data_IF_070603730417
#
_entry.id   IF_070603730417
#
_cell.length_a   1.000
_cell.length_b   1.000
_cell.length_c   1.000
_cell.angle_alpha   90.00
_cell.angle_beta   90.00
_cell.angle_gamma   90.00
#
_symmetry.space_group_name_H-M   'P 1'
#
loop_
_entity.id
_entity.type
_entity.pdbx_description
1 polymer ?
#
# COMPACT_ATOMS: atom_id res chain seq x y z
N UNK A 1 23.35 -12.60 -20.21
CA UNK A 1 22.53 -13.76 -19.12
C UNK A 1 21.50 -13.97 -19.57
N UNK A 2 21.28 -15.36 -19.13
CA UNK A 2 19.73 -16.33 -19.32
C UNK A 2 18.62 -15.77 -18.11
N UNK A 3 17.69 -15.74 -18.46
CA UNK A 3 16.50 -15.24 -17.38
C UNK A 3 16.20 -17.08 -16.76
N UNK A 4 16.46 -18.19 -17.08
CA UNK A 4 16.23 -20.01 -17.21
C UNK A 4 17.69 -20.35 -17.31
N UNK A 5 17.70 -21.41 -16.43
CA UNK A 5 18.53 -22.75 -16.67
C UNK A 5 18.06 -23.89 -16.51
N UNK A 6 18.34 -24.78 -17.03
CA UNK A 6 17.39 -25.78 -17.61
C UNK A 6 18.33 -27.01 -16.97
N UNK A 7 18.58 -27.98 -16.11
CA UNK A 7 19.67 -28.70 -15.50
C UNK A 7 19.57 -29.77 -16.28
N UNK A 8 18.64 -30.48 -16.81
CA UNK A 8 18.01 -31.30 -17.71
C UNK A 8 18.65 -32.74 -16.38
N UNK A 9 17.91 -32.38 -15.70
CA UNK A 9 17.39 -33.57 -14.40
C UNK A 9 16.60 -35.03 -15.17
N UNK A 10 16.99 -36.05 -15.44
CA UNK A 10 16.15 -36.85 -16.26
C UNK A 10 15.80 -38.21 -15.12
N UNK A 11 14.84 -37.83 -13.75
CA UNK A 11 14.28 -38.33 -13.34
C UNK A 11 13.35 -39.42 -13.45
N UNK A 12 13.97 -40.94 -13.77
CA UNK A 12 12.88 -42.14 -13.68
C UNK A 12 12.10 -42.50 -13.01
N UNK A 13 11.54 -42.09 -11.72
CA UNK A 13 11.01 -41.82 -11.19
C UNK A 13 10.04 -40.90 -11.33
N UNK A 14 10.04 -39.83 -11.96
CA UNK A 14 9.23 -38.55 -12.44
C UNK A 14 7.53 -39.03 -12.35
N UNK A 15 6.94 -38.22 -11.28
CA UNK A 15 5.17 -39.10 -11.15
C UNK A 15 4.41 -38.71 -12.36
N UNK A 16 4.21 -39.55 -13.08
CA UNK A 16 2.76 -39.53 -14.56
C UNK A 16 1.89 -38.69 -14.22
N UNK A 17 1.30 -38.03 -13.17
CA UNK A 17 0.60 -37.44 -12.93
C UNK A 17 0.15 -35.91 -13.02
N UNK A 18 0.97 -35.39 -13.29
CA UNK A 18 1.21 -34.25 -13.44
C UNK A 18 1.28 -33.97 -14.90
N UNK A 19 2.14 -34.31 -16.18
CA UNK A 19 1.00 -34.34 -17.77
C UNK A 19 2.14 -35.77 -18.19
N UNK A 20 1.64 -36.31 -19.29
CA UNK A 20 2.17 -37.20 -20.08
C UNK A 20 3.15 -37.03 -20.67
N UNK A 21 4.49 -36.20 -20.39
CA UNK A 21 5.51 -36.44 -21.16
C UNK A 21 5.87 -37.44 -21.76
N UNK A 22 5.40 -37.81 -23.00
CA UNK A 22 5.22 -39.27 -23.62
C UNK A 22 6.32 -39.91 -23.90
N UNK A 23 6.69 -40.89 -23.18
CA UNK A 23 7.91 -41.58 -22.78
C UNK A 23 8.89 -41.95 -23.61
N UNK A 24 8.38 -42.00 -25.16
CA UNK A 24 9.01 -42.06 -26.60
C UNK A 24 9.49 -40.60 -26.42
N UNK A 25 9.09 -39.44 -26.38
CA UNK A 25 9.16 -38.15 -26.57
C UNK A 25 10.42 -37.60 -25.08
N UNK A 26 9.99 -38.32 -23.93
CA UNK A 26 11.11 -38.38 -23.28
C UNK A 26 13.03 -39.01 -23.63
N UNK A 27 12.18 -40.02 -23.99
CA UNK A 27 13.56 -41.40 -24.47
C UNK A 27 14.62 -40.45 -25.68
N UNK A 28 13.75 -40.22 -26.55
CA UNK A 28 14.08 -39.21 -27.58
C UNK A 28 15.11 -37.69 -27.21
N UNK A 29 14.31 -37.53 -26.27
CA UNK A 29 15.11 -36.32 -25.65
C UNK A 29 16.52 -36.12 -24.99
N UNK A 30 16.36 -37.63 -24.09
CA UNK A 30 17.46 -38.54 -23.19
C UNK A 30 18.72 -38.49 -24.40
N UNK A 31 18.65 -39.32 -25.75
CA UNK A 31 19.63 -39.44 -26.23
C UNK A 31 20.14 -38.32 -27.21
N UNK A 32 18.92 -37.57 -27.71
CA UNK A 32 19.67 -36.39 -28.02
C UNK A 32 20.64 -35.42 -26.96
N UNK A 33 20.15 -35.36 -25.52
CA UNK A 33 20.91 -34.68 -24.69
C UNK A 33 22.39 -35.76 -24.35
N UNK A 34 22.45 -36.98 -24.43
CA UNK A 34 24.03 -37.55 -24.52
C UNK A 34 24.00 -37.41 -25.37
N UNK A 35 23.96 -36.93 -26.51
CA UNK A 35 25.10 -36.32 -27.77
C UNK A 35 24.95 -35.33 -27.74
N UNK A 36 24.23 -34.26 -27.28
CA UNK A 36 24.68 -32.71 -27.32
C UNK A 36 24.10 -31.72 -26.32
N UNK A 37 24.92 -32.17 -25.13
CA UNK A 37 24.16 -31.98 -23.58
C UNK A 37 24.33 -30.33 -23.46
N UNK A 38 24.94 -29.50 -24.08
CA UNK A 38 24.86 -27.93 -24.10
C UNK A 38 23.75 -27.13 -24.93
N UNK A 39 23.42 -28.00 -26.06
CA UNK A 39 22.82 -27.53 -26.77
C UNK A 39 21.28 -27.71 -26.31
N UNK A 40 21.12 -29.10 -26.06
CA UNK A 40 19.70 -29.28 -25.34
C UNK A 40 19.29 -28.17 -23.83
N UNK A 41 20.22 -28.25 -23.46
CA UNK A 41 19.70 -27.11 -22.37
C UNK A 41 19.18 -26.09 -22.67
N UNK A 42 20.10 -25.30 -23.87
CA UNK A 42 20.45 -24.18 -24.60
C UNK A 42 19.22 -24.33 -24.97
N UNK A 43 18.42 -24.81 -25.40
CA UNK A 43 17.02 -25.07 -26.30
C UNK A 43 15.95 -24.76 -25.44
N UNK A 44 15.75 -26.01 -24.11
CA UNK A 44 15.28 -25.59 -23.44
C UNK A 44 15.06 -24.57 -22.26
N UNK A 45 16.32 -23.59 -22.02
CA UNK A 45 16.37 -22.54 -20.98
C UNK A 45 15.56 -21.38 -22.48
N UNK A 46 15.77 -21.62 -23.79
CA UNK A 46 15.35 -20.66 -24.54
C UNK A 46 13.64 -20.85 -24.70
N UNK A 47 13.37 -22.43 -24.64
CA UNK A 47 11.62 -22.28 -24.63
C UNK A 47 11.36 -22.03 -22.91
N UNK A 48 12.01 -22.24 -21.82
CA UNK A 48 11.25 -21.60 -20.99
C UNK A 48 11.13 -20.03 -20.90
N UNK A 49 12.26 -19.25 -21.51
CA UNK A 49 11.91 -17.74 -21.57
C UNK A 49 11.07 -17.63 -22.68
N UNK A 50 10.46 -18.38 -23.51
CA UNK A 50 9.43 -18.19 -24.46
C UNK A 50 8.06 -18.59 -23.57
N UNK A 51 8.13 -19.27 -22.91
CA UNK A 51 6.97 -19.44 -22.52
C UNK A 51 6.20 -18.50 -21.37
N UNK A 52 7.98 -18.09 -21.14
CA UNK A 52 7.00 -16.94 -19.71
C UNK A 52 6.93 -15.81 -20.45
N UNK A 53 7.18 -15.16 -21.01
CA UNK A 53 6.94 -14.01 -22.22
C UNK A 53 5.86 -13.95 -22.90
N UNK A 54 4.96 -15.51 -23.04
CA UNK A 54 4.32 -16.02 -24.18
C UNK A 54 2.82 -16.51 -22.33
N UNK A 55 2.65 -16.76 -21.78
CA UNK A 55 2.27 -16.77 -20.46
C UNK A 55 1.85 -18.32 -20.73
N UNK A 56 2.89 -18.81 -21.16
CA UNK A 56 2.21 -20.60 -21.55
C UNK A 56 2.77 -21.58 -20.82
N UNK A 57 1.80 -21.55 -19.82
CA UNK A 57 2.27 -22.14 -17.91
C UNK A 57 1.92 -24.01 -18.69
N UNK A 58 1.83 -24.19 -19.36
CA UNK A 58 1.68 -26.15 -20.12
C UNK A 58 2.78 -26.03 -20.12
N UNK A 59 3.79 -24.96 -20.82
CA UNK A 59 4.96 -25.73 -21.51
C UNK A 59 6.21 -25.14 -20.62
N UNK A 60 5.72 -24.45 -19.38
CA UNK A 60 6.61 -23.78 -18.10
C UNK A 60 6.42 -25.33 -17.63
N UNK A 61 5.44 -25.88 -17.28
CA UNK A 61 5.18 -27.28 -16.57
C UNK A 61 6.01 -27.97 -17.04
N UNK A 62 5.81 -28.28 -17.90
CA UNK A 62 6.61 -29.23 -19.13
C UNK A 62 8.15 -29.21 -18.88
N UNK A 63 8.45 -27.82 -19.35
CA UNK A 63 10.19 -27.87 -18.92
C UNK A 63 10.52 -27.70 -17.04
N UNK A 64 9.57 -27.56 -16.63
CA UNK A 64 10.32 -27.82 -15.03
C UNK A 64 10.79 -28.72 -14.97
N UNK A 65 10.06 -29.69 -15.17
CA UNK A 65 10.07 -31.67 -15.14
C UNK A 65 11.82 -31.96 -15.33
N UNK A 66 12.44 -30.77 -15.90
CA UNK A 66 14.26 -31.37 -16.35
C UNK A 66 14.77 -30.39 -14.94
N UNK A 67 14.49 -29.64 -14.07
CA UNK A 67 14.94 -29.35 -13.30
C UNK A 67 15.27 -27.40 -13.82
N UNK A 68 14.15 -26.89 -13.67
CA UNK A 68 14.28 -25.39 -14.24
C UNK A 68 14.69 -24.32 -12.83
N UNK A 69 15.46 -23.77 -13.16
CA UNK A 69 16.03 -22.61 -12.51
C UNK A 69 16.05 -21.58 -12.97
N UNK A 70 15.57 -20.63 -11.92
CA UNK A 70 15.68 -18.82 -11.99
C UNK A 70 16.33 -18.27 -11.70
N UNK A 71 17.47 -17.61 -12.84
CA UNK A 71 18.75 -17.27 -12.83
C UNK A 71 18.60 -15.78 -12.60
N UNK A 72 17.27 -15.13 -12.20
CA UNK A 72 17.43 -13.72 -12.47
C UNK A 72 15.90 -13.51 -11.99
N UNK A 73 15.69 -11.95 -11.24
CA UNK A 73 14.33 -12.09 -11.12
C UNK A 73 13.47 -11.15 -12.27
N UNK A 74 13.81 -11.20 -13.72
CA UNK A 74 13.42 -10.46 -14.12
C UNK A 74 12.08 -10.86 -15.25
N UNK A 75 11.63 -12.21 -15.36
CA UNK A 75 10.86 -12.99 -15.76
C UNK A 75 9.08 -12.46 -14.65
N UNK A 76 9.58 -12.62 -13.16
CA UNK A 76 8.81 -12.23 -12.61
C UNK A 76 8.36 -10.69 -12.31
N UNK A 77 9.78 -9.77 -12.74
CA UNK A 77 9.69 -8.49 -13.22
C UNK A 77 8.39 -8.08 -13.80
N UNK A 78 8.90 -9.31 -15.60
CA UNK A 78 8.13 -8.67 -16.17
C UNK A 78 6.06 -9.54 -15.87
N UNK A 79 6.14 -10.25 -15.19
CA UNK A 79 5.12 -10.79 -15.22
C UNK A 79 4.30 -10.04 -14.30
N UNK A 80 4.82 -8.86 -13.29
CA UNK A 80 4.38 -7.83 -12.36
C UNK A 80 3.73 -6.82 -13.49
N UNK A 81 4.86 -6.19 -13.93
CA UNK A 81 3.78 -5.20 -15.38
C UNK A 81 3.86 -5.48 -16.51
N UNK A 82 2.83 -6.78 -16.41
CA UNK A 82 2.43 -6.60 -17.32
C UNK A 82 0.95 -7.29 -16.41
N UNK A 83 1.00 -7.34 -15.29
CA UNK A 83 -0.23 -7.18 -14.30
C UNK A 83 -0.91 -8.96 -14.40
N UNK A 84 -0.03 -10.23 -14.49
CA UNK A 84 -0.06 -11.31 -14.77
C UNK A 84 0.05 -12.64 -13.87
N UNK A 85 -1.20 -11.81 -13.41
CA UNK A 85 -1.76 -13.00 -11.93
C UNK A 85 -1.16 -14.65 -12.03
N UNK A 86 -1.27 -14.76 -13.00
CA UNK A 86 -1.36 -16.52 -13.08
C UNK A 86 -0.36 -17.14 -13.39
N UNK A 87 0.63 -16.43 -14.07
CA UNK A 87 2.20 -16.16 -14.22
C UNK A 87 3.17 -16.18 -13.00
N UNK A 88 2.14 -15.32 -11.99
CA UNK A 88 3.26 -15.06 -10.40
C UNK A 88 2.09 -16.08 -9.45
N UNK A 89 1.09 -16.57 -9.56
CA UNK A 89 0.73 -17.37 -8.70
C UNK A 89 1.46 -18.55 -9.75
N UNK A 90 1.50 -19.05 -10.79
CA UNK A 90 2.96 -19.94 -11.30
C UNK A 90 4.25 -20.45 -11.00
N UNK A 91 4.38 -18.86 -10.41
CA UNK A 91 6.15 -18.79 -9.86
C UNK A 91 6.04 -19.14 -8.42
N UNK A 92 5.07 -18.50 -7.69
CA UNK A 92 4.96 -19.16 -6.16
C UNK A 92 4.49 -20.30 -5.87
N UNK A 93 3.73 -20.81 -6.67
CA UNK A 93 3.43 -22.29 -6.37
C UNK A 93 4.35 -23.09 -6.77
N UNK A 94 5.25 -22.73 -7.44
CA UNK A 94 6.32 -23.54 -7.93
C UNK A 94 7.65 -22.98 -6.99
N UNK A 95 7.17 -22.82 -6.04
CA UNK A 95 9.02 -22.24 -4.85
C UNK A 95 9.66 -21.34 -5.72
N UNK A 96 9.41 -20.43 -6.63
CA UNK A 96 10.11 -19.23 -7.11
C UNK A 96 9.84 -18.03 -6.81
N UNK A 97 10.22 -17.78 -5.59
CA UNK A 97 10.18 -16.73 -5.09
C UNK A 97 11.38 -15.92 -5.39
N UNK A 98 11.27 -14.39 -4.88
CA UNK A 98 12.20 -13.38 -5.48
C UNK A 98 12.02 -12.41 -4.08
N UNK A 99 12.90 -12.41 -3.84
CA UNK A 99 13.32 -11.14 -2.53
C UNK A 99 13.56 -10.10 -3.58
N UNK A 100 12.85 -9.21 -4.54
CA UNK A 100 12.84 -8.05 -4.84
C UNK A 100 12.24 -7.18 -3.91
N UNK A 101 12.55 -6.22 -3.47
CA UNK A 101 11.77 -5.47 -2.74
C UNK A 101 11.29 -4.21 -3.66
N UNK A 102 11.77 -3.86 -4.71
CA UNK A 102 10.95 -2.70 -6.24
C UNK A 102 9.59 -3.72 -7.07
N UNK A 103 9.65 -4.84 -6.38
CA UNK A 103 8.19 -5.47 -7.50
C UNK A 103 7.10 -4.58 -6.94
N UNK A 104 6.43 -4.40 -5.67
CA UNK A 104 5.50 -3.78 -5.38
C UNK A 104 5.49 -2.38 -6.25
N UNK A 105 6.39 -1.50 -6.56
CA UNK A 105 6.40 0.28 -6.90
C UNK A 105 6.25 -0.27 -8.47
N UNK A 106 6.72 -1.80 -9.06
CA UNK A 106 6.89 -2.06 -10.30
C UNK A 106 5.41 -2.41 -10.36
N UNK A 107 4.71 -2.79 -9.81
CA UNK A 107 3.13 -3.11 -9.91
C UNK A 107 2.46 -1.85 -9.94
N UNK A 108 2.63 -0.97 -9.20
CA UNK A 108 2.23 0.60 -9.13
C UNK A 108 2.49 0.78 -10.40
N UNK A 109 3.69 1.25 -10.84
CA UNK A 109 3.91 2.64 -11.89
C UNK A 109 3.27 2.14 -13.45
N UNK A 110 3.01 0.62 -13.41
CA UNK A 110 2.28 -0.11 -14.43
C UNK A 110 0.92 -0.28 -14.40
N UNK A 111 0.28 0.44 -13.04
CA UNK A 111 -1.21 0.53 -12.50
C UNK A 111 -1.51 -0.98 -12.49
N UNK A 112 -1.04 -1.79 -12.13
CA UNK A 112 -1.48 -3.34 -11.99
C UNK A 112 -1.85 -3.40 -10.89
N UNK A 113 -3.34 -2.60 -10.06
CA UNK A 113 -3.75 -3.14 -8.73
C UNK A 113 -3.76 -4.33 -8.08
N UNK A 114 -4.04 -5.12 -8.96
CA UNK A 114 -4.59 -6.99 -8.71
C UNK A 114 -3.11 -7.34 -8.27
N UNK A 115 -2.19 -7.32 -9.23
CA UNK A 115 -0.65 -7.25 -8.29
C UNK A 115 -0.22 -6.98 -7.73
N UNK A 116 -0.59 -5.38 -7.12
CA UNK A 116 -0.27 -4.88 -5.99
C UNK A 116 -0.30 -5.47 -4.82
N UNK A 117 -1.88 -5.77 -4.78
CA UNK A 117 -2.76 -6.53 -3.71
C UNK A 117 -1.87 -7.97 -3.69
N UNK A 118 -2.03 -8.63 -4.98
CA UNK A 118 -0.97 -10.20 -4.67
C UNK A 118 0.01 -9.73 -3.84
N UNK A 119 0.91 -8.88 -4.13
CA UNK A 119 2.32 -8.62 -3.26
C UNK A 119 1.96 -8.07 -2.16
N UNK A 120 1.03 -7.57 -1.86
CA UNK A 120 1.21 -6.97 -0.86
C UNK A 120 0.24 -8.65 0.68
N UNK A 121 -0.46 -9.22 -0.12
CA UNK A 121 -1.04 -10.54 0.33
C UNK A 121 0.48 -11.51 0.73
N UNK A 122 1.02 -11.95 -0.31
CA UNK A 122 2.41 -11.97 -0.04
C UNK A 122 3.82 -11.93 0.91
N UNK A 123 3.46 -10.45 1.41
CA UNK A 123 4.41 -10.00 2.47
C UNK A 123 5.00 -8.55 2.02
N UNK A 124 5.39 -8.56 0.84
CA UNK A 124 5.93 -7.55 0.37
C UNK A 124 5.12 -6.41 0.67
N UNK A 125 6.35 -5.06 1.41
CA UNK A 125 6.50 -3.84 1.87
C UNK A 125 6.30 -2.82 0.94
N UNK A 126 5.56 -2.07 0.54
CA UNK A 126 6.03 -0.27 0.27
C UNK A 126 7.02 0.16 0.76
N UNK A 127 7.79 0.39 -0.26
CA UNK A 127 8.57 1.33 0.04
C UNK A 127 8.70 2.77 0.52
N UNK A 128 8.64 3.61 1.26
CA UNK A 128 8.71 5.16 1.69
C UNK A 128 8.67 6.22 0.30
N UNK A 129 9.46 5.57 -0.22
CA UNK A 129 10.14 6.51 -1.60
C UNK A 129 9.19 6.22 -2.82
N UNK A 130 8.79 5.00 -2.76
CA UNK A 130 7.71 4.88 -4.16
C UNK A 130 6.44 5.14 -3.74
N UNK A 131 6.56 5.21 -2.12
CA UNK A 131 4.74 6.32 -1.88
C UNK A 131 5.11 7.58 -2.27
N UNK A 132 6.52 8.06 -2.18
CA UNK A 132 6.53 9.80 -2.79
C UNK A 132 5.76 9.91 -4.50
N UNK A 133 6.26 8.70 -5.06
CA UNK A 133 6.19 9.03 -6.37
C UNK A 133 4.29 8.86 -6.67
N UNK A 134 3.60 7.64 -5.68
CA UNK A 134 2.38 7.20 -5.86
C UNK A 134 1.22 8.11 -5.21
N UNK A 135 1.30 9.51 -5.19
CA UNK A 135 0.86 10.56 -4.68
C UNK A 135 0.49 10.89 -5.43
N UNK A 136 1.05 11.28 -6.86
CA UNK A 136 1.10 12.22 -7.85
C UNK A 136 -0.40 12.06 -8.23
N UNK A 137 -0.82 10.38 -8.23
CA UNK A 137 -1.72 9.57 -9.62
C UNK A 137 -2.92 9.91 -8.90
N UNK A 138 -4.05 10.51 -8.94
CA UNK A 138 -5.48 10.19 -8.52
C UNK A 138 -6.02 9.17 -8.46
N UNK A 139 -5.69 8.38 -9.69
CA UNK A 139 -6.03 6.87 -10.39
C UNK A 139 -5.39 6.16 -9.23
N UNK A 140 -4.64 6.17 -8.27
CA UNK A 140 -4.11 4.87 -6.95
C UNK A 140 -4.97 5.11 -6.07
N UNK A 141 -6.36 5.96 -5.88
CA UNK A 141 -6.96 5.96 -4.82
C UNK A 141 -7.31 4.63 -4.38
N UNK A 142 -7.79 3.33 -5.55
CA UNK A 142 -8.05 2.42 -4.87
C UNK A 142 -7.00 1.43 -4.15
N UNK A 143 -6.11 1.70 -4.33
CA UNK A 143 -4.93 0.68 -3.98
C UNK A 143 -4.29 1.21 -2.75
N UNK A 144 -4.42 2.90 -2.58
CA UNK A 144 -4.04 3.27 -1.37
C UNK A 144 -5.13 3.02 -0.20
N UNK A 145 -6.81 3.21 -0.77
CA UNK A 145 -8.04 2.39 0.10
C UNK A 145 -7.79 1.22 0.54
N UNK A 146 -7.47 0.67 -0.57
CA UNK A 146 -6.88 -0.78 -0.08
C UNK A 146 -5.83 -1.31 1.64
N UNK A 147 -4.91 -0.78 0.74
CA UNK A 147 -3.64 -0.53 1.78
C UNK A 147 -3.87 0.03 3.02
N UNK A 148 -4.74 0.91 3.39
CA UNK A 148 -5.25 1.22 4.88
C UNK A 148 -6.33 0.64 5.48
N UNK A 149 -7.34 0.12 4.67
CA UNK A 149 -8.51 -0.94 5.07
C UNK A 149 -7.43 -2.54 5.36
N UNK A 150 -6.79 -2.99 4.19
CA UNK A 150 -6.21 -4.32 4.82
C UNK A 150 -4.74 -4.49 4.90
N UNK A 151 -3.62 -3.16 4.75
CA UNK A 151 -2.34 -3.34 5.11
C UNK A 151 -2.18 -3.24 6.39
N UNK A 152 -0.88 -3.12 6.95
CA UNK A 152 -0.35 -2.99 7.96
C UNK A 152 -0.78 -1.68 8.34
N UNK A 153 -0.93 -0.60 9.61
CA UNK A 153 -1.25 0.69 9.88
C UNK A 153 -0.02 1.50 9.42
N UNK A 154 -0.57 2.79 8.65
CA UNK A 154 0.46 3.61 7.95
C UNK A 154 1.27 3.96 9.06
N UNK A 155 2.51 4.20 8.64
CA UNK A 155 3.44 5.17 9.78
C UNK A 155 2.91 6.54 9.62
N UNK A 156 3.13 7.02 11.06
CA UNK A 156 3.31 8.60 11.11
C UNK A 156 3.73 9.82 10.10
N UNK A 157 4.53 9.20 8.96
CA UNK A 157 5.21 10.16 8.45
C UNK A 157 4.36 10.09 6.78
N UNK A 158 4.28 9.07 6.82
CA UNK A 158 3.38 8.47 5.65
C UNK A 158 1.87 9.13 5.61
N UNK A 159 1.47 8.68 7.31
CA UNK A 159 -0.12 9.41 7.09
C UNK A 159 -0.19 10.85 7.16
N UNK A 160 0.69 11.52 7.53
CA UNK A 160 0.95 12.96 7.47
C UNK A 160 0.96 13.56 6.16
N UNK A 161 1.74 12.70 5.18
CA UNK A 161 2.19 13.45 3.47
C UNK A 161 0.75 12.66 3.20
N UNK A 162 -0.05 11.90 3.29
CA UNK A 162 -1.28 11.68 2.61
C UNK A 162 -2.15 12.60 2.97
N UNK A 163 -2.35 13.21 3.87
CA UNK A 163 -3.49 14.19 4.92
C UNK A 163 -2.80 15.14 3.47
N UNK A 164 -1.98 15.87 3.62
CA UNK A 164 -1.33 17.21 2.99
C UNK A 164 -1.49 17.44 1.53
N UNK A 165 -1.51 16.02 1.07
CA UNK A 165 -1.74 15.95 -0.62
C UNK A 165 -3.51 16.00 -0.81
N UNK A 166 -4.45 16.39 -0.04
CA UNK A 166 -5.76 16.92 -0.50
C UNK A 166 -6.41 15.18 -0.35
N UNK A 167 -5.43 14.36 0.22
CA UNK A 167 -6.97 12.53 0.43
C UNK A 167 -7.14 13.14 1.73
N UNK A 168 -8.14 13.62 1.71
CA UNK A 168 -8.92 14.45 2.84
C UNK A 168 -9.49 12.66 3.94
N UNK A 169 -9.71 12.66 2.72
CA UNK A 169 -10.44 10.75 2.73
C UNK A 169 -9.77 9.71 3.81
N UNK A 170 -8.81 9.75 3.35
CA UNK A 170 -7.47 8.83 4.21
C UNK A 170 -6.99 9.26 5.59
N UNK A 171 -7.55 10.43 6.05
CA UNK A 171 -7.56 10.75 7.45
C UNK A 171 -8.20 9.91 8.16
N UNK A 172 -9.40 9.76 7.71
CA UNK A 172 -10.49 9.02 8.26
C UNK A 172 -10.05 7.23 8.36
N UNK A 173 -8.78 6.32 8.11
CA UNK A 173 -8.58 5.57 7.94
C UNK A 173 -7.26 5.54 8.87
N UNK A 174 -6.74 6.38 8.80
CA UNK A 174 -5.51 6.72 9.98
C UNK A 174 -5.73 6.42 11.43
N UNK A 175 -4.78 6.03 12.26
CA UNK A 175 -4.88 5.59 13.26
C UNK A 175 -5.69 6.77 14.60
N UNK A 176 -5.77 6.78 15.46
CA UNK A 176 -6.41 7.53 16.38
C UNK A 176 -5.50 8.71 17.03
N UNK A 177 -4.12 8.15 17.12
CA UNK A 177 -2.79 8.82 17.61
C UNK A 177 -2.42 9.52 16.53
N UNK A 178 -2.18 9.06 15.22
CA UNK A 178 -1.73 9.36 14.17
C UNK A 178 -2.43 10.87 13.91
N UNK A 179 -3.68 10.54 13.79
CA UNK A 179 -4.60 11.66 13.53
C UNK A 179 -4.83 12.98 14.88
N UNK A 180 -4.23 12.34 16.18
CA UNK A 180 -3.99 13.08 16.53
C UNK A 180 -2.68 14.32 16.71
N UNK A 181 -1.71 13.65 16.46
CA UNK A 181 -0.46 14.47 15.69
C UNK A 181 -0.47 15.51 14.42
N UNK A 182 -1.27 14.77 13.76
CA UNK A 182 -1.40 15.45 12.66
C UNK A 182 -2.57 16.77 12.70
N UNK A 183 -3.43 16.65 13.37
CA UNK A 183 -4.05 17.77 13.84
C UNK A 183 -3.36 18.62 15.11
N UNK A 184 -2.55 18.58 15.65
CA UNK A 184 -1.33 19.27 15.96
C UNK A 184 -0.88 20.16 15.60
N UNK A 185 -0.05 19.48 14.35
CA UNK A 185 0.54 20.09 13.16
C UNK A 185 -0.31 21.19 12.72
N UNK A 186 -1.53 20.54 12.44
CA UNK A 186 -2.38 21.63 11.27
C UNK A 186 -2.78 22.87 11.85
N UNK A 187 -2.94 22.57 13.33
CA UNK A 187 -2.54 24.07 14.28
C UNK A 187 -1.94 25.00 14.42
N UNK A 188 -0.69 24.53 14.52
CA UNK A 188 0.76 25.10 14.22
C UNK A 188 0.48 26.02 12.89
N UNK A 189 0.16 25.43 11.66
CA UNK A 189 0.42 25.49 9.95
C UNK A 189 -1.03 26.37 9.85
N UNK A 190 -1.76 26.28 10.92
CA UNK A 190 -3.17 27.37 10.75
C UNK A 190 -4.10 26.81 9.07
N UNK A 191 -3.62 25.44 9.21
CA UNK A 191 -4.43 24.78 7.75
C UNK A 191 -6.01 24.33 8.55
N UNK A 192 -6.55 25.71 8.32
CA UNK A 192 -8.33 25.55 8.90
C UNK A 192 -9.10 24.67 7.98
N UNK A 193 -9.19 23.95 6.61
CA UNK A 193 -9.36 23.22 5.42
C UNK A 193 -9.06 22.08 6.37
N UNK A 194 -8.02 21.55 6.72
CA UNK A 194 -7.46 20.23 7.27
C UNK A 194 -8.31 20.07 8.41
N UNK A 195 -8.49 20.77 9.52
CA UNK A 195 -8.65 20.81 10.69
C UNK A 195 -9.98 21.07 11.19
N UNK A 196 -11.20 21.18 9.68
CA UNK A 196 -12.59 21.18 9.97
C UNK A 196 -12.65 19.76 9.33
N UNK A 197 -11.74 18.85 8.39
CA UNK A 197 -12.24 18.17 8.08
C UNK A 197 -12.20 17.08 8.86
N UNK A 198 -10.86 17.06 9.10
CA UNK A 198 -10.55 16.01 10.60
C UNK A 198 -11.41 16.14 11.68
N UNK A 199 -11.96 17.14 12.13
CA UNK A 199 -12.47 17.22 13.42
C UNK A 199 -14.08 16.96 13.22
N UNK A 200 -14.52 17.57 11.94
CA UNK A 200 -16.24 17.18 11.90
C UNK A 200 -16.19 15.77 10.99
N UNK A 201 -15.41 14.94 10.54
CA UNK A 201 -15.07 13.68 10.08
C UNK A 201 -14.83 12.68 10.44
N UNK A 202 -14.01 13.23 10.98
CA UNK A 202 -13.45 11.60 11.89
C UNK A 202 -13.74 11.90 13.82
N UNK A 203 -13.65 10.49 14.23
CA UNK A 203 -14.16 10.64 15.67
C UNK A 203 -12.36 10.42 16.52
N UNK A 204 -12.82 11.11 17.57
CA UNK A 204 -11.64 11.05 18.51
C UNK A 204 -12.75 10.49 19.86
N UNK A 205 -12.13 8.94 20.46
CA UNK A 205 -13.11 7.89 21.44
C UNK A 205 -12.51 8.61 22.63
N UNK A 206 -10.94 8.64 22.53
CA UNK A 206 -10.04 8.62 23.52
C UNK A 206 -9.94 9.85 24.30
N UNK A 207 -10.37 10.06 25.44
CA UNK A 207 -10.24 11.26 26.18
C UNK A 207 -8.62 11.97 26.58
N UNK A 208 -7.49 10.96 26.11
CA UNK A 208 -6.40 12.00 26.19
C UNK A 208 -5.76 12.27 24.88
N UNK A 209 -6.55 11.81 23.96
CA UNK A 209 -6.25 12.22 22.66
C UNK A 209 -7.06 13.62 22.60
N UNK A 210 -8.65 13.93 23.35
CA UNK A 210 -8.83 15.21 23.32
C UNK A 210 -8.71 16.17 23.96
N UNK A 211 -8.02 15.50 25.08
CA UNK A 211 -7.40 16.69 25.74
C UNK A 211 -6.27 17.14 25.12
N UNK A 212 -4.96 16.46 24.52
CA UNK A 212 -4.07 16.88 23.68
C UNK A 212 -4.00 17.23 22.85
N UNK A 213 -5.62 17.44 22.33
CA UNK A 213 -5.85 18.38 20.78
C UNK A 213 -6.51 19.75 21.89
N UNK A 214 -7.43 19.36 23.06
CA UNK A 214 -7.59 20.94 23.45
C UNK A 214 -6.61 21.75 23.62
N UNK A 215 -5.10 20.95 24.73
CA UNK A 215 -4.03 21.80 24.80
C UNK A 215 -3.30 22.63 23.86
N UNK A 216 -3.30 21.33 22.68
CA UNK A 216 -2.56 22.42 21.47
C UNK A 216 -3.12 23.17 21.14
N UNK A 217 -5.25 23.32 21.15
CA UNK A 217 -5.61 24.95 20.92
C UNK A 217 -5.18 25.76 21.90
N UNK A 218 -5.09 25.84 22.92
CA UNK A 218 -4.96 26.82 24.07
C UNK A 218 -3.68 27.27 23.78
N UNK A 219 -2.98 26.12 23.45
CA UNK A 219 -1.34 27.02 22.97
C UNK A 219 -0.92 27.46 21.66
N UNK A 220 -2.15 28.06 20.79
CA UNK A 220 -2.34 28.75 19.44
C UNK A 220 -2.48 29.80 19.96
N UNK A 221 -1.80 30.22 19.06
CA UNK A 221 -2.38 31.94 18.51
C UNK A 221 -3.43 32.55 19.10
N UNK A 222 -3.94 33.93 19.55
CA UNK A 222 -5.17 34.12 19.84
C UNK A 222 -6.32 34.06 18.65
N UNK A 223 -5.56 34.42 17.33
CA UNK A 223 -6.60 34.54 16.26
C UNK A 223 -6.88 32.70 16.22
N UNK A 224 -6.17 32.01 16.01
CA UNK A 224 -6.59 30.52 15.91
C UNK A 224 -7.46 29.92 17.30
N UNK A 225 -7.24 30.21 18.21
CA UNK A 225 -8.41 29.92 18.72
C UNK A 225 -9.66 30.59 19.12
N UNK A 226 -10.14 31.64 18.67
CA UNK A 226 -10.94 32.31 18.07
C UNK A 226 -11.56 31.61 17.07
N UNK A 227 -11.00 31.30 16.12
CA UNK A 227 -11.66 30.81 15.22
C UNK A 227 -12.01 28.82 15.09
N UNK A 228 -11.40 28.36 16.27
CA UNK A 228 -12.21 27.42 16.51
C UNK A 228 -13.41 27.44 17.28
N UNK A 229 -13.35 28.41 18.63
CA UNK A 229 -14.90 28.84 19.03
C UNK A 229 -15.54 29.29 17.96
N UNK A 230 -15.39 30.21 17.04
CA UNK A 230 -16.52 30.25 16.02
C UNK A 230 -16.66 29.26 14.91
N UNK A 231 -16.16 28.17 14.60
CA UNK A 231 -16.39 27.29 13.75
C UNK A 231 -16.59 26.13 14.24
N UNK A 232 -16.40 25.98 15.80
CA UNK A 232 -16.80 24.80 16.44
C UNK A 232 -17.51 24.20 17.44
N UNK A 233 -17.70 25.62 17.71
CA UNK A 233 -18.32 26.03 19.38
C UNK A 233 -19.91 25.40 19.35
N UNK A 234 -20.26 25.25 18.59
CA UNK A 234 -21.68 24.79 18.38
C UNK A 234 -21.56 23.19 17.99
N UNK A 235 -20.75 22.61 17.50
CA UNK A 235 -20.79 21.21 16.95
C UNK A 235 -20.90 19.84 17.82
N UNK A 236 -21.89 19.73 17.34
CA UNK A 236 -21.99 18.24 18.32
C UNK A 236 -21.03 17.59 18.15
N UNK A 237 -20.21 17.09 16.79
CA UNK A 237 -19.36 16.21 16.40
C UNK A 237 -17.78 16.54 17.60
N UNK A 238 -17.27 17.94 17.24
CA UNK A 238 -16.07 17.89 17.70
C UNK A 238 -16.25 19.54 18.76
N UNK A 239 -17.57 19.89 19.32
CA UNK A 239 -17.77 21.14 20.07
C UNK A 239 -16.88 21.01 21.21
N UNK A 240 -16.47 19.54 21.65
CA UNK A 240 -15.37 19.20 22.57
C UNK A 240 -13.98 19.93 22.69
N UNK A 241 -13.49 20.16 21.27
CA UNK A 241 -12.30 20.60 21.15
C UNK A 241 -12.32 22.27 21.79
N UNK A 242 -13.10 23.30 21.71
CA UNK A 242 -13.42 24.39 22.36
C UNK A 242 -13.46 24.27 23.86
N UNK A 243 -12.63 25.29 24.57
CA UNK A 243 -12.63 25.77 25.60
C UNK A 243 -13.78 26.69 26.23
N UNK A 244 -14.85 26.35 27.09
CA UNK A 244 -15.88 27.33 27.26
C UNK A 244 -15.42 28.72 28.17
N UNK A 245 -14.06 28.55 28.28
CA UNK A 245 -13.87 30.17 29.31
C UNK A 245 -14.28 31.21 28.79
N UNK A 246 -14.69 31.56 27.17
CA UNK A 246 -14.85 32.39 26.85
C UNK A 246 -16.42 32.62 26.66
N UNK A 247 -17.50 32.13 27.00
CA UNK A 247 -18.81 32.36 26.89
C UNK A 247 -19.16 32.95 28.16
N UNK A 248 -18.40 33.59 28.61
CA UNK A 248 -18.85 34.21 30.34
C UNK A 248 -18.56 35.39 29.64
N UNK A 249 -17.63 36.23 29.10
CA UNK A 249 -17.65 37.44 28.97
C UNK A 249 -18.52 38.39 28.37
N UNK A 250 -19.85 37.66 27.83
CA UNK A 250 -20.59 38.02 26.79
C UNK A 250 -22.21 38.32 28.00
N UNK A 251 -22.19 37.89 28.83
CA UNK A 251 -23.16 37.81 29.35
C UNK A 251 -23.16 38.89 30.99
N UNK A 252 -22.42 39.76 31.25
CA UNK A 252 -22.45 40.23 32.23
C UNK A 252 -23.81 41.80 32.39
N UNK A 253 -24.75 41.37 32.97
CA UNK A 253 -25.99 42.24 33.14
C UNK A 253 -25.17 43.84 33.30
N UNK A 254 -25.64 44.91 32.58
CA UNK A 254 -25.19 46.10 33.27
C UNK A 254 -25.99 46.41 34.29
N UNK A 255 -25.31 47.42 35.51
CA UNK A 255 -26.11 47.81 36.52
C UNK A 255 -27.24 48.46 36.19
N UNK A 256 -28.41 48.26 36.50
CA UNK A 256 -29.49 49.50 36.70
C UNK A 256 -29.15 50.64 37.79
N UNK A 257 -28.84 51.77 36.55
CA UNK A 257 -29.15 53.05 36.47
C UNK A 257 -30.24 53.42 37.91
N UNK A 258 -29.79 53.36 39.18
CA UNK A 258 -31.18 53.70 40.35
C UNK A 258 -31.39 55.55 39.61
N UNK A 259 -33.11 56.16 39.62
CA UNK A 259 -33.00 57.27 39.45
C UNK A 259 -33.32 57.26 40.78
N UNK A 260 -32.35 58.47 40.96
CA UNK A 260 -32.72 59.59 42.52
C UNK A 260 -33.62 60.44 41.79
N UNK A 261 -34.42 60.51 42.58
CA UNK A 261 -35.79 61.60 42.66
C UNK A 261 -35.89 62.52 43.34
N UNK A 262 -35.65 63.63 43.57
CA UNK A 262 -35.68 65.12 43.50
C UNK A 262 -34.37 65.59 44.62
#
# INVERSE_FOLDING_TARGET
SRDFEVQCMFDPDSNPHLNPVNRVQLNRLQSLFETQPSHIRVCLSCLAEFAANKKLIAILDWVKQFGLELRSSAPIRRAVSGGNLELLNWFDRNGYKVCDPDLLELAIDYNNLDTAHWLLKHGYTINPIALDELWSLKRMMPLLRWIVEHGPPLSLPVAKKLVWFDCREISSWVSESHRVEIVLEAIQNKNRGLLWWILERTRFECETSRRTIRDGVQSAPNKTQLWFVETFGDSTVCGWCVLTAQKEQSEVPQPTKIRRLE
#
